data_IF_247367982747
#
_entry.id   IF_247367982747
#
_cell.length_a   1.000
_cell.length_b   1.000
_cell.length_c   1.000
_cell.angle_alpha   90.00
_cell.angle_beta   90.00
_cell.angle_gamma   90.00
#
_symmetry.space_group_name_H-M   'P 1'
#
loop_
_entity.id
_entity.type
_entity.pdbx_description
1 polymer ?
#
# COMPACT_ATOMS: atom_id res chain seq x y z
N UNK A 1 -13.37 -11.26 -17.29
CA UNK A 1 -12.16 -10.94 -17.30
C UNK A 1 -12.22 -10.42 -16.14
N UNK A 2 -12.01 -11.22 -14.83
CA UNK A 2 -11.94 -11.28 -13.60
C UNK A 2 -10.42 -10.75 -12.85
N UNK A 3 -10.05 -9.57 -12.24
CA UNK A 3 -8.92 -8.74 -11.98
C UNK A 3 -8.37 -8.89 -10.10
N UNK A 4 -7.67 -9.28 -9.66
CA UNK A 4 -7.28 -9.66 -8.23
C UNK A 4 -5.87 -8.81 -8.13
N UNK A 5 -6.08 -7.91 -7.47
CA UNK A 5 -4.58 -7.38 -6.99
C UNK A 5 -3.84 -7.32 -5.68
N UNK A 6 -2.59 -7.69 -5.67
CA UNK A 6 -2.16 -7.94 -4.10
C UNK A 6 -1.81 -6.73 -3.70
N UNK A 7 -2.65 -6.34 -2.32
CA UNK A 7 -2.01 -4.99 -1.51
C UNK A 7 -0.95 -5.55 -0.74
N UNK A 8 -0.32 -4.73 -0.71
CA UNK A 8 0.96 -4.92 0.59
C UNK A 8 0.61 -3.39 2.23
N UNK A 9 1.25 -4.09 2.44
CA UNK A 9 1.33 -3.28 3.70
C UNK A 9 3.18 -2.89 4.12
N UNK A 10 2.91 -1.92 3.00
CA UNK A 10 4.93 -1.62 3.42
C UNK A 10 5.37 -1.50 4.39
N UNK A 11 6.37 -2.24 5.13
CA UNK A 11 7.09 -2.39 5.92
C UNK A 11 8.45 -1.16 5.80
N UNK A 12 9.07 -0.58 4.96
CA UNK A 12 9.91 0.22 4.56
C UNK A 12 9.41 1.58 3.79
N UNK A 13 9.67 2.54 3.66
CA UNK A 13 9.83 3.59 3.26
C UNK A 13 9.75 4.77 2.44
N UNK A 14 9.56 5.34 1.82
CA UNK A 14 10.09 6.10 0.57
C UNK A 14 9.80 7.37 1.18
N UNK A 15 10.38 8.57 0.53
CA UNK A 15 10.09 9.87 0.77
C UNK A 15 9.63 11.16 -0.32
N UNK A 16 9.19 11.80 -0.02
CA UNK A 16 8.62 13.29 -0.66
C UNK A 16 9.47 14.16 -1.23
N UNK A 17 10.57 14.55 -2.16
CA UNK A 17 11.07 15.67 -2.14
C UNK A 17 10.74 16.59 -3.10
N UNK A 18 11.59 17.84 -2.94
CA UNK A 18 11.11 19.26 -3.56
C UNK A 18 11.92 19.21 -5.21
N UNK A 19 11.97 18.96 -6.59
CA UNK A 19 12.54 19.09 -7.46
C UNK A 19 13.29 20.66 -7.62
N UNK A 20 13.98 21.00 -7.20
CA UNK A 20 15.17 21.89 -7.26
C UNK A 20 15.03 22.85 -7.99
N UNK A 21 14.94 22.31 -9.42
CA UNK A 21 14.64 22.99 -10.38
C UNK A 21 13.12 23.58 -11.04
N UNK A 22 12.17 22.76 -10.55
CA UNK A 22 10.86 22.87 -11.33
C UNK A 22 9.83 23.13 -9.69
N UNK A 23 10.30 23.26 -8.44
CA UNK A 23 9.72 23.37 -7.30
C UNK A 23 8.47 22.44 -7.09
N UNK A 24 8.13 21.04 -8.04
CA UNK A 24 7.17 20.52 -8.16
C UNK A 24 7.76 19.12 -7.02
N UNK A 25 6.70 18.85 -6.09
CA UNK A 25 6.89 16.96 -5.22
C UNK A 25 7.17 15.95 -6.02
N UNK A 26 8.27 15.15 -5.91
CA UNK A 26 8.47 14.25 -6.70
C UNK A 26 8.44 13.24 -5.74
N UNK A 27 7.83 12.04 -5.39
CA UNK A 27 7.78 11.20 -4.80
C UNK A 27 9.17 10.05 -5.10
N UNK A 28 9.99 9.47 -4.21
CA UNK A 28 11.00 9.28 -4.26
C UNK A 28 10.77 7.64 -3.54
N UNK A 29 10.13 6.51 -4.37
CA UNK A 29 9.83 5.51 -3.25
C UNK A 29 9.83 4.30 -4.58
N UNK A 30 11.19 3.26 -4.14
CA UNK A 30 11.47 1.50 -4.51
C UNK A 30 10.85 0.77 -3.37
N UNK A 31 9.91 -0.17 -3.82
CA UNK A 31 9.66 -1.45 -2.81
C UNK A 31 11.24 -1.63 -2.00
N UNK A 32 11.35 -2.09 -1.04
CA UNK A 32 12.00 -2.81 -0.59
C UNK A 32 11.82 -4.46 -1.17
N UNK A 33 13.28 -5.22 -0.83
CA UNK A 33 13.15 -6.32 -1.21
C UNK A 33 12.53 -6.94 -0.71
N UNK A 34 11.74 -6.75 1.21
CA UNK A 34 11.20 -7.53 1.78
C UNK A 34 9.58 -7.20 1.39
N UNK A 35 9.53 -5.89 0.63
CA UNK A 35 7.91 -5.39 0.60
C UNK A 35 7.68 -6.01 -1.11
N UNK A 36 8.47 -6.10 -2.02
CA UNK A 36 8.64 -7.08 -3.36
C UNK A 36 8.42 -8.28 -2.78
N UNK A 37 9.02 -9.04 -2.04
CA UNK A 37 8.41 -10.12 -1.66
C UNK A 37 7.29 -10.93 -1.05
N UNK A 38 6.81 -9.40 -0.16
CA UNK A 38 5.70 -9.96 0.67
C UNK A 38 4.46 -9.70 -0.93
N UNK A 39 4.69 -8.92 -1.76
CA UNK A 39 3.92 -8.66 -3.11
C UNK A 39 3.88 -9.71 -3.45
N UNK A 40 5.18 -10.29 -3.76
CA UNK A 40 5.10 -11.88 -5.08
C UNK A 40 4.09 -12.80 -4.12
N UNK A 41 4.63 -12.78 -3.07
CA UNK A 41 3.36 -14.32 -2.36
C UNK A 41 2.25 -13.88 -2.55
N UNK A 42 1.61 -12.63 -2.04
CA UNK A 42 0.21 -12.29 -2.43
C UNK A 42 -0.40 -12.46 -3.88
N UNK A 43 0.78 -12.17 -4.86
CA UNK A 43 0.24 -12.52 -6.48
C UNK A 43 0.11 -13.89 -6.28
N UNK A 44 1.17 -14.85 -5.79
CA UNK A 44 1.43 -16.08 -6.01
C UNK A 44 -0.36 -17.09 -5.51
N UNK A 45 -1.00 -16.37 -4.26
CA UNK A 45 -1.89 -16.78 -3.34
C UNK A 45 -3.00 -16.12 -4.46
N UNK A 46 -2.92 -15.01 -5.24
CA UNK A 46 -4.14 -14.45 -6.04
C UNK A 46 -4.29 -15.49 -7.35
N UNK A 47 -3.28 -15.86 -7.79
CA UNK A 47 -3.22 -17.34 -8.92
C UNK A 47 -3.97 -18.48 -8.33
N UNK A 48 -3.55 -18.88 -7.19
CA UNK A 48 -4.28 -20.00 -6.64
C UNK A 48 -5.75 -19.65 -6.69
N UNK A 49 -6.10 -18.65 -6.44
CA UNK A 49 -7.45 -17.95 -5.86
C UNK A 49 -8.61 -18.47 -7.48
N UNK A 50 -7.46 -17.63 -8.50
CA UNK A 50 -7.88 -17.31 -10.03
C UNK A 50 -7.53 -19.41 -10.16
N UNK A 51 -7.00 -19.54 -10.10
CA UNK A 51 -7.06 -21.30 -10.44
C UNK A 51 -7.95 -22.35 -9.85
N UNK A 52 -8.26 -22.03 -8.41
CA UNK A 52 -9.44 -22.70 -8.18
C UNK A 52 -10.78 -22.38 -8.64
N UNK A 53 -10.76 -21.20 -9.20
CA UNK A 53 -12.58 -20.39 -9.85
C UNK A 53 -12.24 -20.62 -11.30
N UNK A 54 -11.45 -21.85 -11.98
CA UNK A 54 -11.69 -22.15 -12.92
C UNK A 54 -11.23 -21.42 -13.68
N UNK A 55 -10.18 -20.11 -13.72
CA UNK A 55 -9.71 -19.64 -14.58
C UNK A 55 -8.78 -20.35 -15.94
N UNK A 56 -9.17 -20.30 -17.01
CA UNK A 56 -8.77 -20.77 -18.21
C UNK A 56 -7.06 -20.23 -18.34
N UNK A 57 -6.59 -18.84 -18.48
CA UNK A 57 -6.17 -18.01 -18.15
C UNK A 57 -5.45 -16.98 -17.53
N UNK A 58 -3.88 -17.21 -16.25
CA UNK A 58 -4.02 -16.61 -15.91
C UNK A 58 -2.63 -15.45 -16.19
N UNK A 59 -2.80 -14.15 -16.05
CA UNK A 59 -1.35 -13.15 -16.60
C UNK A 59 -1.03 -12.53 -15.07
N UNK A 60 -0.13 -12.48 -14.99
CA UNK A 60 0.28 -11.96 -13.18
C UNK A 60 0.99 -10.92 -13.43
N UNK A 61 0.87 -10.53 -14.62
CA UNK A 61 1.09 -8.49 -14.81
C UNK A 61 2.42 -8.59 -14.55
N UNK A 62 3.15 -9.47 -14.52
CA UNK A 62 5.23 -9.38 -14.44
C UNK A 62 5.57 -9.63 -15.76
N UNK A 63 5.92 -8.37 -16.53
CA UNK A 63 6.84 -8.18 -17.71
C UNK A 63 7.18 -9.13 -17.86
N UNK A 64 7.37 -10.05 -19.43
CA UNK A 64 8.23 -10.86 -19.38
C UNK A 64 8.35 -12.48 -19.00
N UNK A 65 7.32 -12.47 -18.01
CA UNK A 65 6.55 -13.89 -17.38
C UNK A 65 5.75 -14.38 -18.50
N UNK A 66 5.86 -15.76 -19.14
CA UNK A 66 4.56 -15.77 -19.70
C UNK A 66 3.19 -16.73 -18.89
N UNK A 67 1.70 -16.12 -19.40
CA UNK A 67 0.40 -16.18 -18.65
C UNK A 67 0.50 -17.91 -18.37
N UNK A 68 -0.11 -18.36 -17.42
CA UNK A 68 -0.68 -19.73 -17.00
C UNK A 68 -2.12 -20.10 -17.94
N UNK A 69 -1.38 -21.16 -19.19
CA UNK A 69 -2.38 -21.31 -19.97
C UNK A 69 -3.20 -23.01 -19.01
N UNK A 70 -4.43 -22.39 -18.99
CA UNK A 70 -4.85 -24.35 -18.65
C UNK A 70 -5.02 -25.16 -19.86
N UNK A 71 -4.30 -26.28 -19.59
CA UNK A 71 -4.91 -27.61 -20.87
C UNK A 71 -6.07 -27.31 -20.99
N UNK A 72 -6.29 -27.89 -22.41
CA UNK A 72 -7.78 -28.25 -22.75
C UNK A 72 -7.60 -29.55 -24.07
N UNK A 73 -7.51 -30.90 -23.79
CA UNK A 73 -7.70 -31.51 -24.50
C UNK A 73 -8.33 -31.67 -25.73
N UNK A 74 -7.73 -31.81 -26.93
CA UNK A 74 -8.44 -31.29 -28.23
C UNK A 74 -9.83 -31.64 -28.55
N UNK A 75 -9.93 -32.64 -27.98
CA UNK A 75 -11.19 -33.43 -28.14
C UNK A 75 -12.24 -32.93 -26.81
N UNK A 76 -11.85 -32.39 -25.79
CA UNK A 76 -12.24 -32.29 -24.28
C UNK A 76 -13.48 -31.41 -24.16
N UNK A 77 -14.53 -31.62 -23.57
CA UNK A 77 -15.55 -30.50 -23.65
C UNK A 77 -15.49 -30.16 -22.23
N UNK A 78 -14.83 -30.82 -21.37
CA UNK A 78 -14.23 -30.03 -19.90
C UNK A 78 -13.23 -30.10 -19.74
N UNK A 79 -12.47 -29.24 -18.98
CA UNK A 79 -11.00 -29.28 -18.14
C UNK A 79 -11.22 -30.45 -16.92
N UNK A 80 -10.32 -31.39 -16.83
CA UNK A 80 -10.13 -31.78 -15.75
C UNK A 80 -9.05 -31.32 -14.79
N UNK A 81 -10.07 -30.75 -13.70
CA UNK A 81 -9.58 -30.01 -12.36
C UNK A 81 -9.43 -30.64 -11.19
N UNK A 82 -9.77 -31.77 -11.25
CA UNK A 82 -9.49 -33.05 -10.04
C UNK A 82 -8.60 -33.01 -9.66
N UNK A 83 -7.00 -32.46 -9.90
CA UNK A 83 -5.71 -32.24 -8.93
C UNK A 83 -5.41 -30.84 -8.12
N UNK A 84 -6.53 -29.63 -8.76
CA UNK A 84 -6.83 -28.38 -8.12
C UNK A 84 -5.35 -27.79 -7.99
N UNK A 85 -4.80 -27.20 -7.13
CA UNK A 85 -3.40 -26.65 -7.07
C UNK A 85 -2.47 -27.45 -7.46
N UNK A 86 -2.74 -28.65 -6.98
CA UNK A 86 -1.48 -29.39 -6.75
C UNK A 86 -1.57 -29.87 -8.44
N UNK A 87 -1.78 -29.33 -9.47
CA UNK A 87 -1.80 -29.55 -10.69
C UNK A 87 -0.03 -29.62 -11.40
N UNK A 88 0.31 -30.55 -11.59
CA UNK A 88 1.73 -30.08 -11.65
C UNK A 88 2.79 -28.70 -13.03
N UNK A 89 1.55 -28.88 -14.09
CA UNK A 89 2.19 -27.76 -14.76
C UNK A 89 1.42 -26.50 -13.69
N UNK A 90 0.86 -26.37 -13.22
CA UNK A 90 0.89 -25.14 -12.08
C UNK A 90 1.62 -24.91 -11.22
N UNK A 91 1.69 -26.07 -10.66
CA UNK A 91 2.80 -25.75 -8.90
C UNK A 91 4.37 -25.68 -10.26
N UNK A 92 4.68 -25.83 -11.27
CA UNK A 92 5.85 -25.81 -12.22
C UNK A 92 5.68 -24.05 -12.50
N UNK A 93 4.71 -23.59 -12.96
CA UNK A 93 4.60 -22.37 -13.48
C UNK A 93 4.76 -21.24 -11.90
N UNK A 94 4.25 -21.94 -11.12
CA UNK A 94 4.11 -21.26 -9.76
C UNK A 94 5.76 -20.91 -9.11
N UNK A 95 6.58 -21.79 -9.22
CA UNK A 95 7.83 -21.94 -8.81
C UNK A 95 8.92 -21.13 -10.20
N UNK A 96 7.75 -21.18 -11.45
CA UNK A 96 8.77 -20.13 -12.18
C UNK A 96 8.31 -18.62 -12.03
N UNK A 97 7.08 -18.68 -11.39
CA UNK A 97 6.96 -17.00 -10.92
C UNK A 97 7.22 -16.47 -9.86
N UNK A 98 7.82 -17.64 -9.02
CA UNK A 98 7.94 -17.18 -7.74
C UNK A 98 10.24 -16.56 -7.99
N UNK A 99 10.72 -17.96 -9.03
CA UNK A 99 12.26 -17.51 -9.25
C UNK A 99 12.65 -15.99 -10.54
N UNK A 100 11.45 -15.97 -11.11
CA UNK A 100 10.92 -14.90 -11.86
C UNK A 100 11.12 -13.53 -10.63
N UNK A 101 10.25 -13.12 -9.55
CA UNK A 101 10.30 -12.18 -9.05
C UNK A 101 9.83 -11.13 -9.46
N UNK A 102 9.60 -10.08 -8.86
CA UNK A 102 8.97 -8.76 -9.30
C UNK A 102 9.82 -7.42 -8.97
N UNK A 103 10.98 -7.75 -9.79
CA UNK A 103 12.22 -6.74 -9.69
C UNK A 103 11.61 -5.40 -10.11
N UNK A 104 12.20 -4.42 -9.59
CA UNK A 104 12.17 -2.76 -10.31
C UNK A 104 13.54 -2.74 -11.23
N UNK A 105 13.46 -1.60 -11.95
CA UNK A 105 12.03 -1.41 -12.32
C UNK A 105 11.36 -1.61 -13.70
N UNK A 106 11.23 -2.84 -13.61
CA UNK A 106 10.79 -3.62 -14.76
C UNK A 106 9.38 -3.60 -14.52
N UNK A 107 8.78 -4.49 -13.45
CA UNK A 107 7.31 -4.62 -12.59
C UNK A 107 6.74 -3.38 -12.28
N UNK A 108 5.98 -2.60 -12.51
CA UNK A 108 5.31 -2.04 -12.01
C UNK A 108 4.68 -1.96 -10.33
N UNK A 109 4.80 -0.88 -9.77
CA UNK A 109 4.27 -0.75 -8.33
C UNK A 109 4.08 0.84 -8.50
N UNK A 110 2.66 0.20 -7.64
CA UNK A 110 1.37 1.53 -7.79
C UNK A 110 0.65 1.81 -6.26
N UNK A 111 0.42 3.30 -6.06
CA UNK A 111 -0.60 3.30 -4.61
C UNK A 111 -1.19 4.35 -5.05
N UNK A 112 -2.50 4.09 -4.56
CA UNK A 112 -3.25 5.30 -4.19
C UNK A 112 -3.36 6.09 -3.18
N UNK A 113 -2.53 5.50 -2.23
CA UNK A 113 -2.71 5.20 -0.49
C UNK A 113 -1.29 5.80 0.21
N UNK A 114 -0.97 6.83 -0.92
CA UNK A 114 0.45 7.82 0.30
C UNK A 114 0.29 8.93 1.25
N UNK A 115 0.90 8.04 2.29
CA UNK A 115 0.47 8.91 3.85
C UNK A 115 1.80 8.73 4.63
N UNK A 116 1.65 9.18 5.45
CA UNK A 116 3.08 9.54 7.07
C UNK A 116 4.05 10.11 6.33
N UNK A 117 4.17 10.92 5.37
CA UNK A 117 5.25 12.01 4.88
C UNK A 117 5.29 13.37 6.22
N UNK A 118 4.55 13.34 7.34
CA UNK A 118 4.33 14.34 8.39
C UNK A 118 4.21 13.49 9.20
N UNK A 119 4.74 12.63 9.40
CA UNK A 119 4.29 11.19 10.39
C UNK A 119 4.04 12.02 11.82
N UNK A 120 3.40 11.47 12.25
CA UNK A 120 2.68 11.68 14.15
C UNK A 120 3.71 10.96 15.05
N UNK A 121 4.24 11.45 15.99
CA UNK A 121 5.33 11.23 16.94
C UNK A 121 4.98 11.15 18.22
N UNK A 122 5.52 10.73 19.03
CA UNK A 122 5.44 11.09 20.36
C UNK A 122 6.80 11.63 21.00
N UNK A 123 7.48 11.76 19.90
CA UNK A 123 8.61 13.34 20.23
C UNK A 123 9.15 13.74 19.01
N UNK A 124 9.35 14.56 19.10
CA UNK A 124 10.23 15.15 17.83
C UNK A 124 11.01 14.99 16.87
N UNK A 125 12.08 14.22 17.60
CA UNK A 125 13.15 13.12 16.67
C UNK A 125 12.81 12.17 15.87
N UNK A 126 11.36 11.91 16.02
CA UNK A 126 10.76 10.74 15.32
C UNK A 126 9.49 11.08 14.84
N UNK A 127 9.23 12.29 14.33
CA UNK A 127 8.25 12.61 13.36
C UNK A 127 8.41 14.18 13.39
N UNK A 128 7.00 14.77 12.67
CA UNK A 128 6.89 16.01 11.99
C UNK A 128 5.73 16.37 13.26
N UNK A 129 4.64 15.95 13.38
CA UNK A 129 3.66 16.61 14.67
C UNK A 129 3.71 15.61 15.88
N UNK A 130 3.24 16.29 16.65
CA UNK A 130 2.55 15.30 17.88
C UNK A 130 1.08 14.31 17.65
N UNK A 131 0.97 13.74 18.90
CA UNK A 131 -0.69 13.33 19.17
C UNK A 131 -1.74 13.64 18.56
N UNK A 132 -1.47 15.09 18.18
CA UNK A 132 -2.64 16.28 18.16
C UNK A 132 -3.01 16.90 17.06
N UNK A 133 -1.68 16.31 16.16
CA UNK A 133 -1.43 16.77 14.48
C UNK A 133 -0.61 18.19 14.99
N UNK A 134 -0.19 18.94 15.69
CA UNK A 134 0.09 19.95 16.44
C UNK A 134 2.12 20.16 15.58
N UNK A 135 2.67 20.75 15.10
CA UNK A 135 3.76 20.52 14.51
C UNK A 135 4.90 20.88 15.34
N UNK A 136 5.87 20.13 15.62
CA UNK A 136 6.71 20.39 16.48
C UNK A 136 7.70 21.36 16.57
N UNK A 137 7.52 22.63 17.28
CA UNK A 137 8.53 23.74 17.22
C UNK A 137 7.59 24.59 17.00
N UNK A 138 6.76 24.54 16.42
CA UNK A 138 5.85 25.71 15.74
C UNK A 138 4.19 25.99 16.52
N UNK A 139 4.11 26.92 16.59
CA UNK A 139 2.69 27.74 17.47
C UNK A 139 1.95 27.88 16.53
N UNK A 140 1.17 27.24 16.47
CA UNK A 140 -0.95 27.78 15.30
C UNK A 140 -0.76 26.91 14.73
N UNK A 141 0.18 25.92 13.91
CA UNK A 141 0.37 25.19 12.80
C UNK A 141 0.15 23.98 13.25
N UNK A 142 -0.80 23.11 12.46
CA UNK A 142 -1.52 21.82 12.75
C UNK A 142 -1.41 21.12 11.23
N UNK A 143 -1.15 19.45 11.22
CA UNK A 143 -1.56 18.97 9.88
C UNK A 143 -2.48 17.97 9.97
N UNK A 144 -3.78 17.73 9.19
CA UNK A 144 -4.58 16.81 9.57
C UNK A 144 -5.27 16.06 8.31
N UNK A 145 -4.41 15.09 7.87
CA UNK A 145 -4.47 14.63 6.55
C UNK A 145 -3.60 13.12 6.88
N UNK A 146 -3.36 12.27 5.46
CA UNK A 146 -3.02 10.92 5.73
C UNK A 146 -1.43 11.12 5.80
N UNK A 147 -1.38 12.40 5.86
CA UNK A 147 0.61 12.70 6.30
C UNK A 147 1.17 12.11 7.20
N UNK A 148 -0.31 12.42 8.37
CA UNK A 148 0.34 12.04 9.92
C UNK A 148 0.20 10.83 10.37
N UNK A 149 -0.44 9.87 9.41
CA UNK A 149 -0.52 8.39 10.12
C UNK A 149 1.13 7.99 10.22
N UNK A 150 1.14 7.05 11.47
CA UNK A 150 2.28 6.75 11.69
C UNK A 150 3.33 5.93 10.92
N UNK A 151 2.63 4.63 10.15
CA UNK A 151 2.70 4.38 8.95
C UNK A 151 1.56 3.54 7.82
N UNK A 152 2.01 3.42 7.23
CA UNK A 152 1.17 2.58 6.46
C UNK A 152 -0.02 1.38 7.38
N UNK A 153 -1.05 1.76 6.66
CA UNK A 153 -2.47 1.28 7.50
C UNK A 153 -2.25 0.01 6.46
N UNK A 154 -1.94 -0.78 5.43
CA UNK A 154 -2.36 -1.99 5.14
C UNK A 154 -3.75 -2.22 4.61
N UNK A 155 -4.69 -1.22 4.67
CA UNK A 155 -6.02 -1.19 4.08
C UNK A 155 -6.11 0.05 3.24
N UNK A 156 -7.51 0.47 2.86
CA UNK A 156 -8.18 1.57 2.62
C UNK A 156 -8.30 2.55 4.27
N UNK A 157 -7.21 3.61 3.86
CA UNK A 157 -6.99 4.41 4.91
C UNK A 157 -8.25 5.70 5.20
N UNK A 158 -9.08 5.71 4.56
CA UNK A 158 -10.26 6.55 4.07
C UNK A 158 -10.97 6.98 5.45
N UNK A 159 -11.38 5.96 6.11
CA UNK A 159 -12.26 5.90 7.66
C UNK A 159 -10.99 6.84 8.92
N UNK A 160 -9.85 6.18 8.64
CA UNK A 160 -8.63 6.02 9.87
C UNK A 160 -8.33 7.45 9.51
N UNK A 161 -8.85 8.33 8.00
CA UNK A 161 -7.76 9.86 7.86
C UNK A 161 -9.01 10.27 8.46
N UNK A 162 -10.12 9.87 8.21
CA UNK A 162 -11.58 11.13 8.89
C UNK A 162 -11.53 11.03 10.18
N UNK A 163 -11.59 9.95 10.97
CA UNK A 163 -11.45 9.98 12.36
C UNK A 163 -10.02 10.73 13.06
N UNK A 164 -8.94 10.70 12.37
CA UNK A 164 -7.55 11.38 12.94
C UNK A 164 -7.31 12.36 12.68
N UNK A 165 -8.67 13.25 11.04
CA UNK A 165 -8.76 14.45 11.56
C UNK A 165 -9.80 14.96 12.09
N UNK A 166 -10.64 14.13 12.44
CA UNK A 166 -11.53 14.84 13.36
C UNK A 166 -11.03 15.08 14.96
N UNK A 167 -10.28 14.10 15.39
CA UNK A 167 -10.00 14.15 16.61
C UNK A 167 -8.90 15.32 16.38
N UNK A 168 -7.81 15.95 15.73
CA UNK A 168 -6.78 16.97 15.41
C UNK A 168 -7.95 17.91 15.60
N UNK A 169 -8.91 18.44 14.75
CA UNK A 169 -10.05 19.59 14.99
C UNK A 169 -10.20 19.61 16.31
N UNK A 170 -11.22 18.32 16.91
CA UNK A 170 -11.32 18.48 18.45
C UNK A 170 -10.32 18.91 19.10
N UNK A 171 -9.07 18.81 18.78
CA UNK A 171 -7.98 19.35 19.80
C UNK A 171 -7.90 20.58 20.09
N UNK A 172 -7.80 20.84 18.24
CA UNK A 172 -7.67 22.26 17.88
C UNK A 172 -8.57 23.15 18.42
N UNK A 173 -10.03 22.80 18.71
CA UNK A 173 -10.94 23.85 18.98
C UNK A 173 -11.72 23.77 20.40
N UNK A 174 -10.47 22.62 21.42
CA UNK A 174 -10.28 22.73 22.86
C UNK A 174 -9.71 23.84 23.32
N UNK A 175 -8.25 23.91 22.43
CA UNK A 175 -6.91 24.85 22.82
C UNK A 175 -7.76 25.80 22.75
N UNK A 176 -8.26 26.41 21.65
CA UNK A 176 -8.92 27.97 21.01
C UNK A 176 -10.12 28.21 21.99
N UNK A 177 -10.95 27.25 22.49
CA UNK A 177 -11.80 27.02 23.34
C UNK A 177 -11.29 27.80 24.78
N UNK A 178 -9.93 27.50 25.38
CA UNK A 178 -9.01 27.60 26.17
C UNK A 178 -8.52 28.82 26.46
N UNK A 179 -8.09 29.16 25.23
CA UNK A 179 -7.43 30.71 25.26
C UNK A 179 -8.18 31.71 25.12
N UNK A 180 -9.61 31.22 24.62
CA UNK A 180 -10.67 32.39 24.80
C UNK A 180 -11.10 32.66 26.18
N UNK A 181 -11.44 31.47 26.71
CA UNK A 181 -11.61 31.59 28.35
C UNK A 181 -10.44 32.26 29.23
N UNK A 182 -9.21 32.01 29.11
CA UNK A 182 -8.18 32.62 29.72
C UNK A 182 -7.57 34.51 29.37
N UNK A 183 -8.19 34.87 27.83
CA UNK A 183 -7.64 36.07 27.84
C UNK A 183 -9.07 36.85 28.44
N UNK A 184 -10.14 35.98 28.17
CA UNK A 184 -11.62 36.77 29.06
C UNK A 184 -11.34 36.84 30.62
N UNK A 185 -10.45 36.18 31.20
CA UNK A 185 -10.22 36.69 32.66
C UNK A 185 -9.13 37.54 33.03
N UNK A 186 -8.68 38.38 31.83
CA UNK A 186 -7.59 39.31 32.15
C UNK A 186 -8.56 40.74 31.96
#
# INVERSE_FOLDING_TARGET
>A
MEVLISITRDRDSGQVLIDPSRGIPRVAYTPSKFDARSNLMGMIALAKILYIQGAREIHPALPGLRPFIRAQGASEKFIDDSAGITDERFQAWLKEMEAYGNKTPDTPFCSAHQMSSCRMSSRQSDGVVDEFGKVWGCEGLYVADASVLPSASGVNPMVTIMAISERIGSAIAQELASERQETARI
#
